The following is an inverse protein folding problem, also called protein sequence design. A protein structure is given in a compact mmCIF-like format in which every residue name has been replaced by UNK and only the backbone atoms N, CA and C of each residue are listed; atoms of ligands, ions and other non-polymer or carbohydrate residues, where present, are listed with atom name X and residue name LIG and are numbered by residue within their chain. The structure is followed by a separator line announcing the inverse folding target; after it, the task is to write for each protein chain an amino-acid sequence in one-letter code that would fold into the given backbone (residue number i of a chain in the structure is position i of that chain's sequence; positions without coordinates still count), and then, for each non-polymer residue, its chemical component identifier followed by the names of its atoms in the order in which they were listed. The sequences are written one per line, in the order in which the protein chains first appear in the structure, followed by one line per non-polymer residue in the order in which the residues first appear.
data_IF_661235595282
#
_entry.id   IF_661235595282
#
_cell.length_a   1.000
_cell.length_b   1.000
_cell.length_c   1.000
_cell.angle_alpha   90.00
_cell.angle_beta   90.00
_cell.angle_gamma   90.00
#
_symmetry.space_group_name_H-M   'P 1'
#
loop_
_entity.id
_entity.type
_entity.pdbx_description
1 polymer ?
#
# COMPACT_ATOMS: atom_id res chain seq x y z
N UNK A 1 -50.22 0.36 43.43
CA UNK A 1 -48.87 0.51 43.03
C UNK A 1 -48.89 0.22 41.99
N UNK A 2 -48.60 1.13 40.72
CA UNK A 2 -48.25 -0.05 39.35
C UNK A 2 -47.06 0.66 39.26
N UNK A 3 -46.12 -0.54 39.17
CA UNK A 3 -44.28 -0.22 38.81
C UNK A 3 -44.35 -0.47 37.34
N UNK A 4 -44.08 1.03 36.69
CA UNK A 4 -43.74 0.74 34.87
C UNK A 4 -42.57 0.54 35.06
N UNK A 5 -41.96 -0.35 33.75
CA UNK A 5 -40.88 -1.02 33.82
C UNK A 5 -40.13 0.01 32.42
N UNK A 6 -39.39 0.77 32.22
CA UNK A 6 -39.00 1.85 31.45
C UNK A 6 -38.02 0.74 30.48
N UNK A 7 -37.90 0.15 30.01
CA UNK A 7 -37.19 -0.83 28.58
C UNK A 7 -36.73 0.66 28.11
N UNK A 8 -35.51 0.62 28.21
CA UNK A 8 -34.57 1.77 26.88
C UNK A 8 -34.10 0.47 26.06
N UNK A 9 -34.41 0.82 25.20
CA UNK A 9 -34.27 0.68 23.80
C UNK A 9 -32.81 1.02 23.10
N UNK A 10 -31.77 0.42 23.39
CA UNK A 10 -30.54 1.01 22.76
C UNK A 10 -30.62 0.48 21.37
N UNK A 11 -30.67 1.10 20.14
CA UNK A 11 -30.94 1.14 19.10
C UNK A 11 -29.15 1.05 18.50
N UNK A 12 -28.50 0.10 18.88
CA UNK A 12 -27.05 -0.06 17.85
C UNK A 12 -27.07 0.10 16.57
N UNK A 13 -26.96 1.22 15.81
CA UNK A 13 -26.87 1.89 14.72
C UNK A 13 -25.40 1.19 14.46
N UNK A 14 -25.63 -0.39 13.83
CA UNK A 14 -24.74 -0.40 12.91
C UNK A 14 -23.88 0.31 11.72
N UNK A 15 -23.87 1.60 11.61
CA UNK A 15 -22.97 2.01 10.55
C UNK A 15 -21.91 0.95 10.00
N UNK A 16 -22.44 0.27 8.97
CA UNK A 16 -21.91 -0.09 7.71
C UNK A 16 -20.48 0.67 7.26
N UNK A 17 -19.13 0.31 7.64
CA UNK A 17 -18.38 0.57 7.14
C UNK A 17 -18.02 -0.42 6.12
N UNK A 18 -17.59 0.41 5.30
CA UNK A 18 -17.06 -0.02 3.60
C UNK A 18 -15.49 -0.26 3.37
N UNK A 19 -14.96 -0.51 2.82
CA UNK A 19 -13.88 -0.21 2.09
C UNK A 19 -13.47 0.72 1.40
N UNK A 20 -11.77 0.78 1.50
CA UNK A 20 -11.16 1.98 0.93
C UNK A 20 -10.30 1.60 -0.01
N UNK A 21 -9.79 1.87 -1.22
CA UNK A 21 -8.29 1.52 -2.35
C UNK A 21 -7.65 2.88 -2.02
N UNK A 22 -6.10 2.30 -2.28
CA UNK A 22 -5.43 3.09 -2.31
C UNK A 22 -4.59 2.86 -3.75
N UNK A 23 -4.27 3.53 -4.77
CA UNK A 23 -3.65 3.27 -6.04
C UNK A 23 -2.31 4.19 -5.39
N UNK A 24 -1.45 3.57 -6.39
CA UNK A 24 -0.16 3.62 -6.39
C UNK A 24 0.59 4.38 -7.86
N UNK A 25 1.22 5.28 -7.98
CA UNK A 25 1.95 5.36 -9.23
C UNK A 25 3.21 6.07 -9.47
N UNK A 26 3.87 5.85 -10.25
CA UNK A 26 5.13 6.61 -9.96
C UNK A 26 5.44 7.79 -11.09
N UNK A 27 5.13 7.04 -12.08
CA UNK A 27 5.37 7.96 -13.55
C UNK A 27 4.18 8.45 -14.10
N UNK A 28 3.65 9.58 -14.60
CA UNK A 28 2.89 9.90 -15.71
C UNK A 28 3.32 10.08 -17.08
N UNK A 29 4.19 9.73 -17.44
CA UNK A 29 4.97 9.51 -18.73
C UNK A 29 5.07 8.64 -19.87
N UNK A 30 5.00 8.73 -21.13
CA UNK A 30 5.26 7.92 -22.51
C UNK A 30 6.81 7.23 -22.34
N UNK A 31 7.94 8.26 -22.51
CA UNK A 31 9.23 8.21 -22.24
C UNK A 31 10.09 7.70 -21.14
N UNK A 32 9.14 7.06 -20.01
CA UNK A 32 10.06 6.45 -19.19
C UNK A 32 9.57 4.70 -18.89
N UNK A 33 10.55 4.38 -17.58
CA UNK A 33 10.52 2.74 -18.33
C UNK A 33 8.89 2.20 -17.70
N UNK A 34 8.74 1.14 -18.57
CA UNK A 34 7.03 0.77 -18.83
C UNK A 34 7.08 0.01 -17.25
N UNK A 35 7.12 -0.60 -16.58
CA UNK A 35 7.35 -0.97 -14.76
C UNK A 35 6.51 -0.49 -13.90
N UNK A 36 7.19 1.21 -14.25
CA UNK A 36 7.17 1.91 -13.52
C UNK A 36 5.35 3.49 -13.49
N UNK A 37 5.75 3.46 -15.26
CA UNK A 37 4.61 4.14 -15.76
C UNK A 37 3.32 4.19 -16.39
N UNK A 38 2.85 4.88 -16.59
CA UNK A 38 1.51 5.07 -17.19
C UNK A 38 1.40 6.59 -18.16
N UNK A 39 0.86 6.45 -19.24
CA UNK A 39 0.67 7.18 -19.99
C UNK A 39 -0.15 8.60 -19.40
N UNK A 40 -0.16 9.26 -19.79
CA UNK A 40 -0.81 10.44 -19.67
C UNK A 40 -2.29 10.53 -19.94
N UNK A 41 -2.91 9.95 -20.77
CA UNK A 41 -3.75 9.65 -21.70
C UNK A 41 -4.45 8.55 -21.18
N UNK A 42 -4.16 7.33 -20.41
CA UNK A 42 -3.89 5.66 -20.26
C UNK A 42 -4.31 6.14 -18.29
N UNK A 43 -4.13 8.00 -17.81
CA UNK A 43 -3.36 8.28 -16.40
C UNK A 43 -5.44 8.98 -16.62
N UNK A 44 -5.08 10.02 -17.45
CA UNK A 44 -6.82 10.55 -17.82
C UNK A 44 -7.75 9.83 -17.94
N UNK A 45 -7.72 8.46 -18.46
CA UNK A 45 -8.43 7.04 -18.36
C UNK A 45 -9.23 6.64 -17.27
N UNK A 46 -7.95 6.43 -16.27
CA UNK A 46 -8.34 6.32 -14.72
C UNK A 46 -9.31 7.15 -14.18
N UNK A 47 -8.85 8.43 -14.01
CA UNK A 47 -9.49 9.87 -13.02
C UNK A 47 -11.20 9.99 -13.57
N UNK A 48 -10.95 9.70 -14.92
CA UNK A 48 -12.55 9.89 -15.81
C UNK A 48 -13.22 8.69 -14.80
N UNK A 49 -12.63 7.83 -15.33
CA UNK A 49 -13.33 6.73 -14.55
C UNK A 49 -14.32 6.54 -13.05
N UNK A 50 -12.97 7.16 -12.62
CA UNK A 50 -13.26 7.57 -11.12
C UNK A 50 -14.93 8.52 -10.67
N UNK A 51 -15.01 9.61 -11.55
CA UNK A 51 -15.72 10.58 -11.90
C UNK A 51 -16.93 9.98 -11.71
N UNK A 52 -16.87 9.13 -13.42
CA UNK A 52 -17.89 8.76 -14.23
C UNK A 52 -18.79 7.29 -13.42
N UNK A 53 -18.11 6.96 -12.22
CA UNK A 53 -18.50 5.88 -11.04
C UNK A 53 -18.72 6.28 -9.80
N UNK A 54 -18.47 7.81 -9.88
CA UNK A 54 -18.90 8.02 -8.60
C UNK A 54 -18.14 7.80 -6.74
N UNK A 55 -16.72 7.93 -7.60
CA UNK A 55 -15.42 7.67 -6.52
C UNK A 55 -15.68 8.47 -5.88
N UNK A 56 -15.30 8.16 -4.26
CA UNK A 56 -15.18 9.32 -3.78
C UNK A 56 -13.36 9.18 -3.20
N UNK A 57 -13.02 10.62 -4.21
CA UNK A 57 -11.23 10.74 -3.99
C UNK A 57 -11.43 11.64 -3.21
N UNK A 58 -10.28 11.35 -2.14
CA UNK A 58 -10.12 11.90 -0.50
C UNK A 58 -8.41 11.82 -0.33
N UNK A 59 -8.21 12.98 0.53
CA UNK A 59 -6.58 13.21 0.79
C UNK A 59 -6.76 11.75 1.77
N UNK A 60 -5.41 11.28 1.58
CA UNK A 60 -4.85 10.32 2.46
C UNK A 60 -5.08 10.27 3.76
N UNK A 61 -4.36 11.60 4.14
CA UNK A 61 -5.07 11.85 5.72
C UNK A 61 -5.96 11.58 6.35
N UNK A 62 -7.38 12.20 5.63
CA UNK A 62 -8.75 11.65 5.91
C UNK A 62 -9.11 10.27 6.37
N UNK A 63 -8.60 9.45 5.21
CA UNK A 63 -8.98 8.02 5.07
C UNK A 63 -8.09 7.15 6.55
N UNK A 64 -6.86 7.74 6.68
CA UNK A 64 -6.16 7.07 7.53
C UNK A 64 -6.86 7.34 9.30
N UNK A 65 -6.87 9.03 9.38
CA UNK A 65 -7.08 8.79 10.54
C UNK A 65 -8.68 8.46 10.87
N UNK A 66 -9.44 8.29 9.76
CA UNK A 66 -11.09 7.67 9.90
C UNK A 66 -10.75 5.79 10.39
N UNK A 67 -9.50 5.62 10.09
CA UNK A 67 -9.44 4.08 9.95
C UNK A 67 -8.92 4.46 11.73
N UNK A 68 -7.82 5.16 11.72
CA UNK A 68 -7.11 5.26 13.57
C UNK A 68 -8.38 5.80 14.75
N UNK A 69 -9.19 6.74 14.04
CA UNK A 69 -10.42 7.00 15.27
C UNK A 69 -11.95 5.58 15.17
N UNK A 70 -11.59 4.70 14.13
CA UNK A 70 -12.40 3.98 14.11
C UNK A 70 -13.65 4.69 13.50
N UNK A 71 -13.76 5.44 12.46
CA UNK A 71 -14.56 6.20 11.91
C UNK A 71 -15.53 5.29 10.23
N UNK A 72 -16.70 5.11 10.54
CA UNK A 72 -17.05 4.49 9.11
C UNK A 72 -16.52 5.04 7.79
N UNK A 73 -15.69 4.03 7.37
CA UNK A 73 -15.32 4.60 5.74
C UNK A 73 -16.54 4.50 4.65
N UNK A 74 -16.67 5.81 3.94
CA UNK A 74 -17.91 6.09 2.57
C UNK A 74 -17.61 4.75 1.93
N UNK A 75 -18.74 4.50 1.11
CA UNK A 75 -18.56 3.51 -0.22
C UNK A 75 -17.81 4.23 -1.10
N UNK A 76 -16.82 3.20 -2.32
CA UNK A 76 -16.14 3.57 -3.40
C UNK A 76 -15.00 4.78 -2.80
N UNK A 77 -14.36 4.82 -2.03
CA UNK A 77 -13.52 5.79 -1.53
C UNK A 77 -12.05 5.20 -2.10
N UNK A 78 -11.61 6.54 -2.19
CA UNK A 78 -9.86 6.45 -2.85
C UNK A 78 -9.17 7.25 -2.64
N UNK A 79 -8.27 6.84 -2.25
CA UNK A 79 -6.79 7.99 -2.57
C UNK A 79 -5.67 7.26 -3.42
N UNK A 80 -5.38 8.55 -3.78
CA UNK A 80 -3.95 8.59 -4.63
C UNK A 80 -2.51 8.75 -4.24
N UNK A 81 -1.84 7.98 -4.64
CA UNK A 81 -0.51 8.37 -4.06
C UNK A 81 0.45 7.51 -5.38
N UNK A 82 1.40 8.98 -5.03
CA UNK A 82 2.93 8.60 -6.19
C UNK A 82 4.28 8.42 -5.49
N UNK A 83 5.17 7.83 -5.92
CA UNK A 83 6.49 7.54 -5.09
C UNK A 83 7.14 8.24 -6.41
N UNK A 84 8.39 8.29 -5.56
CA UNK A 84 9.48 8.56 -5.88
C UNK A 84 9.51 10.41 -6.79
N UNK A 85 8.78 10.75 -5.83
CA UNK A 85 8.88 12.55 -6.31
C UNK A 85 9.10 12.78 -7.75
N UNK A 86 8.80 12.20 -8.87
CA UNK A 86 8.88 12.17 -10.29
C UNK A 86 8.68 13.98 -10.67
N UNK A 87 9.77 14.12 -11.83
CA UNK A 87 8.73 15.46 -11.93
C UNK A 87 8.00 15.68 -13.21
N UNK A 88 7.64 14.42 -13.93
CA UNK A 88 6.56 14.52 -14.39
C UNK A 88 5.22 14.29 -13.89
N UNK A 89 4.99 13.91 -12.50
CA UNK A 89 4.18 14.28 -11.59
C UNK A 89 3.49 15.75 -11.46
N UNK A 90 4.59 16.84 -11.71
CA UNK A 90 3.93 18.32 -11.80
C UNK A 90 3.80 18.12 -13.02
N UNK A 91 4.54 17.62 -14.32
CA UNK A 91 3.93 18.62 -15.61
C UNK A 91 2.78 17.68 -16.34
N UNK A 92 2.96 16.63 -15.61
CA UNK A 92 1.60 15.59 -16.77
C UNK A 92 0.56 15.16 -15.55
N UNK A 93 0.68 14.74 -14.34
CA UNK A 93 -0.38 14.35 -13.60
C UNK A 93 -0.95 15.42 -13.16
N UNK A 94 -0.49 16.33 -12.52
CA UNK A 94 -1.18 17.78 -11.59
C UNK A 94 -2.06 18.30 -12.68
N UNK A 95 -2.24 18.34 -13.88
CA UNK A 95 -3.20 19.43 -14.86
C UNK A 95 -4.01 18.44 -14.63
N UNK A 96 -4.36 17.32 -14.92
CA UNK A 96 -5.19 16.28 -15.21
C UNK A 96 -6.37 16.16 -13.35
N UNK A 97 -4.96 16.17 -12.51
CA UNK A 97 -6.04 16.05 -11.22
C UNK A 97 -6.47 17.33 -10.27
N UNK A 98 -5.51 18.16 -11.04
CA UNK A 98 -6.86 19.42 -10.62
C UNK A 98 -8.02 19.91 -11.52
N UNK A 99 -7.96 19.21 -12.62
CA UNK A 99 -9.35 19.27 -13.32
C UNK A 99 -10.77 18.66 -12.86
N UNK A 100 -10.09 17.32 -11.96
CA UNK A 100 -10.85 17.09 -10.85
C UNK A 100 -11.37 17.43 -9.92
N UNK A 101 -10.34 18.01 -9.12
CA UNK A 101 -10.07 18.61 -7.74
C UNK A 101 -10.05 17.03 -6.88
N UNK A 102 -8.64 16.55 -7.53
CA UNK A 102 -8.37 15.36 -6.86
C UNK A 102 -7.19 15.25 -5.98
N UNK A 103 -7.47 15.26 -4.57
CA UNK A 103 -6.48 15.18 -3.44
C UNK A 103 -5.54 13.92 -4.02
N UNK A 104 -3.85 14.31 -3.24
CA UNK A 104 -2.88 12.86 -3.58
C UNK A 104 -1.81 13.47 -2.63
N UNK A 105 -1.24 12.35 -2.73
CA UNK A 105 -0.17 12.17 -1.87
C UNK A 105 1.08 11.72 -2.78
N UNK A 106 2.43 12.93 -2.35
CA UNK A 106 3.36 12.38 -3.20
C UNK A 106 4.74 11.62 -1.83
N UNK A 107 5.23 10.56 -2.27
CA UNK A 107 6.44 10.13 -1.26
C UNK A 107 7.90 10.43 -2.14
N UNK A 108 8.91 11.19 -1.08
CA UNK A 108 9.45 11.55 -1.51
C UNK A 108 11.09 10.87 -0.93
N UNK A 109 11.51 11.20 -1.48
CA UNK A 109 13.31 10.48 -1.13
C UNK A 109 14.35 11.69 -0.96
N UNK A 110 14.59 12.42 0.74
CA UNK A 110 15.20 13.82 0.80
C UNK A 110 16.82 13.52 0.16
N UNK A 111 17.30 12.15 -0.11
CA UNK A 111 18.66 12.55 -0.43
C UNK A 111 19.09 12.10 -1.90
N UNK A 112 18.18 11.60 -2.75
CA UNK A 112 17.79 11.62 -4.00
C UNK A 112 17.79 13.43 -4.28
N UNK A 113 16.55 14.37 -3.60
CA UNK A 113 16.02 15.30 -3.91
C UNK A 113 17.33 16.27 -4.18
N UNK A 114 17.95 16.56 -3.06
CA UNK A 114 18.87 17.47 -2.49
C UNK A 114 20.09 16.84 -3.38
N UNK A 115 20.64 15.94 -3.84
CA UNK A 115 21.62 15.67 -5.05
C UNK A 115 21.22 16.25 -6.41
N UNK A 116 19.73 15.87 -6.75
CA UNK A 116 19.17 16.46 -7.87
C UNK A 116 19.75 17.82 -8.11
N UNK A 117 19.34 18.57 -7.29
CA UNK A 117 19.41 19.92 -6.57
C UNK A 117 20.16 20.47 -7.40
N UNK A 118 21.34 20.06 -6.51
CA UNK A 118 22.69 19.98 -6.70
C UNK A 118 23.72 19.84 -8.47
N UNK A 119 23.05 18.68 -9.26
CA UNK A 119 23.22 18.58 -10.26
C UNK A 119 22.24 19.82 -11.07
N UNK A 120 21.13 20.44 -10.87
CA UNK A 120 20.71 21.79 -11.83
C UNK A 120 21.31 22.25 -11.90
N UNK A 121 22.11 23.20 -10.83
CA UNK A 121 23.33 24.23 -10.61
C UNK A 121 24.36 23.69 -11.66
N UNK A 122 24.39 22.64 -11.96
CA UNK A 122 25.86 22.29 -12.82
C UNK A 122 25.17 22.36 -13.75
N UNK A 123 23.56 22.27 -14.83
CA UNK A 123 23.43 22.09 -16.27
C UNK A 123 22.19 21.00 -16.32
N UNK A 124 22.13 20.12 -15.62
CA UNK A 124 21.70 18.66 -15.91
C UNK A 124 20.54 18.90 -15.78
N UNK A 125 19.59 18.23 -16.40
CA UNK A 125 18.28 17.94 -16.66
C UNK A 125 17.58 17.51 -15.75
N UNK A 126 16.84 17.86 -14.61
CA UNK A 126 16.08 17.30 -13.17
C UNK A 126 15.27 16.14 -14.05
N UNK A 127 15.10 15.13 -13.09
CA UNK A 127 13.94 13.92 -13.23
C UNK A 127 13.38 14.24 -12.15
N UNK A 128 13.50 15.23 -11.02
CA UNK A 128 12.69 14.82 -9.34
C UNK A 128 12.25 16.10 -9.68
N UNK A 129 11.35 16.47 -8.64
CA UNK A 129 10.85 17.70 -8.02
C UNK A 129 11.51 18.02 -7.35
N UNK A 130 11.89 19.68 -7.07
CA UNK A 130 12.43 20.43 -6.95
C UNK A 130 11.83 20.86 -5.23
N UNK A 131 13.31 20.70 -3.84
CA UNK A 131 11.94 21.21 -2.59
C UNK A 131 11.05 22.17 -2.71
N UNK A 132 11.54 23.40 -3.80
CA UNK A 132 10.54 24.32 -4.38
C UNK A 132 9.06 24.28 -4.70
N UNK A 133 9.21 23.21 -5.73
CA UNK A 133 8.46 22.60 -6.39
C UNK A 133 7.27 21.96 -5.48
N UNK A 134 8.24 21.14 -4.36
CA UNK A 134 7.48 20.53 -3.34
C UNK A 134 6.44 20.97 -2.02
N UNK A 135 7.24 21.88 -1.98
CA UNK A 135 6.48 22.71 -1.11
C UNK A 135 5.67 24.20 -1.85
N UNK A 136 5.13 24.00 -2.74
CA UNK A 136 4.34 24.73 -3.62
C UNK A 136 3.05 23.40 -3.87
N UNK A 137 3.43 22.58 -4.01
CA UNK A 137 2.38 21.63 -4.32
C UNK A 137 1.67 21.16 -2.84
N UNK A 138 2.55 21.08 -1.61
CA UNK A 138 2.15 21.23 -0.31
C UNK A 138 1.36 22.36 0.59
N UNK A 139 1.78 23.69 -0.13
CA UNK A 139 0.92 24.83 0.25
C UNK A 139 -0.31 24.83 -0.88
N UNK A 140 -0.39 23.64 -1.48
CA UNK A 140 -1.64 23.76 -2.01
C UNK A 140 -2.52 22.12 -1.81
N UNK A 141 -2.50 21.51 -0.83
CA UNK A 141 -2.60 21.02 -0.01
C UNK A 141 -2.64 19.54 -0.39
N UNK A 142 -1.84 18.94 -1.07
CA UNK A 142 -0.68 17.96 -1.19
C UNK A 142 -0.02 17.39 -0.49
N UNK A 143 -0.05 16.24 0.17
CA UNK A 143 0.38 15.55 0.97
C UNK A 143 1.88 15.48 0.94
N UNK A 144 2.87 15.68 1.28
CA UNK A 144 4.54 15.58 1.21
C UNK A 144 4.76 14.47 2.43
N UNK A 145 5.05 13.08 1.62
CA UNK A 145 5.38 11.89 2.90
C UNK A 145 6.70 11.56 2.78
N UNK A 146 6.88 10.50 4.09
CA UNK A 146 8.32 9.81 3.25
C UNK A 146 8.77 8.33 2.89
N UNK A 147 9.44 8.26 1.92
CA UNK A 147 9.83 7.55 1.12
C UNK A 147 11.12 6.52 1.65
N UNK A 148 12.16 7.53 2.58
CA UNK A 148 13.53 7.15 3.09
C UNK A 148 14.04 7.76 2.96
N UNK A 149 15.39 8.16 2.72
CA UNK A 149 16.54 8.94 2.75
C UNK A 149 17.06 8.50 1.58
N UNK A 150 17.76 7.80 0.86
CA UNK A 150 17.98 7.05 -0.30
C UNK A 150 17.56 5.89 -1.41
N UNK A 151 15.89 5.74 -0.77
CA UNK A 151 15.06 4.60 -1.36
C UNK A 151 15.96 3.20 -1.30
N UNK A 152 16.38 3.09 -0.08
CA UNK A 152 16.86 2.05 0.23
C UNK A 152 15.96 0.95 0.72
N UNK A 153 16.40 -0.15 0.79
CA UNK A 153 15.68 -1.21 1.05
C UNK A 153 15.92 -1.58 2.44
N UNK A 154 14.78 -1.54 2.97
CA UNK A 154 13.98 -1.87 4.39
C UNK A 154 14.07 -3.42 4.84
N UNK A 155 14.58 -4.17 3.97
CA UNK A 155 14.81 -5.86 4.17
C UNK A 155 16.31 -6.22 4.59
N UNK A 156 17.09 -5.44 3.67
CA UNK A 156 18.27 -5.79 2.98
C UNK A 156 19.53 -5.40 3.98
N UNK A 157 19.73 -6.21 4.83
CA UNK A 157 21.16 -5.99 6.04
C UNK A 157 22.48 -5.53 5.54
N UNK A 158 22.72 -4.65 5.79
CA UNK A 158 23.92 -4.19 5.08
C UNK A 158 25.37 -5.23 5.38
N UNK A 159 26.32 -5.97 4.63
CA UNK A 159 26.95 -6.85 5.22
C UNK A 159 28.23 -6.41 6.14
N UNK A 160 28.25 -7.31 6.86
CA UNK A 160 29.20 -7.37 7.94
C UNK A 160 28.22 -6.12 9.37
N UNK A 161 27.28 -5.80 8.99
CA UNK A 161 26.57 -5.60 10.46
C UNK A 161 25.46 -6.44 11.02
N UNK A 162 25.00 -6.28 12.07
CA UNK A 162 24.10 -7.23 12.67
C UNK A 162 22.54 -6.22 12.59
N UNK A 163 21.65 -6.90 12.61
CA UNK A 163 20.60 -6.55 12.92
C UNK A 163 20.39 -5.72 13.51
N UNK A 164 20.82 -5.13 14.74
CA UNK A 164 20.50 -4.06 15.65
C UNK A 164 21.22 -3.20 15.22
N UNK A 165 22.35 -3.15 14.55
CA UNK A 165 23.94 -2.43 14.25
C UNK A 165 22.58 -1.38 12.45
N UNK A 166 21.93 -2.27 11.75
CA UNK A 166 21.90 -2.21 10.39
C UNK A 166 20.35 -1.20 10.86
N UNK A 167 18.93 -1.37 12.00
CA UNK A 167 18.29 -1.10 12.11
C UNK A 167 18.55 0.47 12.87
N UNK A 168 19.56 0.48 13.60
CA UNK A 168 19.73 2.28 14.20
C UNK A 168 20.34 2.84 12.94
N UNK A 169 21.43 2.35 12.40
CA UNK A 169 21.63 3.24 10.88
C UNK A 169 20.34 4.04 9.87
N UNK A 170 19.40 3.07 10.09
CA UNK A 170 18.16 3.14 9.46
C UNK A 170 17.17 3.72 9.56
N UNK A 171 17.10 3.58 11.24
CA UNK A 171 16.64 4.59 12.24
C UNK A 171 16.66 6.19 12.21
N UNK A 172 18.16 6.30 11.81
CA UNK A 172 18.70 7.90 11.69
C UNK A 172 18.21 8.44 9.92
N UNK A 173 18.52 7.60 9.29
CA UNK A 173 17.99 7.88 7.93
C UNK A 173 16.39 8.13 8.13
N UNK A 174 15.76 7.39 8.28
CA UNK A 174 13.99 7.56 8.35
C UNK A 174 13.85 8.93 9.16
N UNK A 175 14.14 9.09 10.32
CA UNK A 175 14.04 10.23 10.65
C UNK A 175 14.61 11.53 10.10
N UNK A 176 16.17 11.40 9.74
CA UNK A 176 16.33 12.55 9.19
C UNK A 176 15.69 12.98 7.76
N UNK A 177 14.98 11.67 7.46
CA UNK A 177 13.89 12.01 5.72
C UNK A 177 12.76 12.85 6.51
N UNK A 178 12.22 12.23 7.58
CA UNK A 178 10.93 13.14 8.04
C UNK A 178 11.43 14.53 8.61
N UNK A 179 12.42 14.83 9.24
CA UNK A 179 13.06 16.09 9.77
C UNK A 179 13.29 16.95 8.48
N UNK A 180 13.80 16.72 7.44
CA UNK A 180 14.16 17.41 6.28
C UNK A 180 13.11 17.86 5.64
N UNK A 181 11.95 16.65 5.31
CA UNK A 181 10.20 17.10 4.61
C UNK A 181 9.83 17.90 5.73
N UNK A 182 9.76 18.24 7.05
CA UNK A 182 9.21 18.84 7.97
C UNK A 182 10.22 20.36 7.58
N UNK A 183 11.29 20.38 7.70
CA UNK A 183 11.85 21.52 7.40
C UNK A 183 11.76 22.46 5.76
N UNK A 184 11.49 21.21 4.31
CA UNK A 184 11.36 22.10 3.56
C UNK A 184 9.66 22.16 3.21
N UNK A 185 8.87 21.27 4.19
CA UNK A 185 7.44 21.63 3.06
C UNK A 185 6.47 21.70 4.52
N UNK A 186 7.16 22.23 5.65
CA UNK A 186 6.12 21.99 6.76
C UNK A 186 5.30 21.00 7.42
N UNK A 187 5.22 20.14 6.33
CA UNK A 187 4.48 18.87 6.86
C UNK A 187 5.49 17.60 7.60
N UNK A 188 5.12 17.02 8.44
CA UNK A 188 5.83 15.52 8.99
C UNK A 188 4.10 15.03 9.49
N UNK A 189 4.14 13.87 8.52
CA UNK A 189 2.91 12.81 8.66
C UNK A 189 2.95 11.83 9.00
N UNK A 190 4.36 11.19 9.14
CA UNK A 190 4.81 9.89 9.73
C UNK A 190 3.96 9.14 8.64
N UNK A 191 3.77 9.24 7.43
CA UNK A 191 3.65 8.05 6.80
C UNK A 191 4.97 7.71 5.35
N UNK A 192 5.25 6.80 5.79
CA UNK A 192 6.20 6.23 5.05
C UNK A 192 6.17 5.00 3.79
N UNK A 193 6.19 5.32 2.99
CA UNK A 193 6.14 4.24 1.60
C UNK A 193 7.29 3.81 1.62
N UNK A 194 7.11 2.22 2.10
CA UNK A 194 8.36 1.04 1.84
C UNK A 194 9.06 0.85 0.27
N UNK A 195 10.26 1.70 -0.08
CA UNK A 195 11.07 1.60 -1.22
C UNK A 195 10.96 -0.21 -1.75
N UNK A 196 9.94 -0.65 -2.56
CA UNK A 196 10.00 -1.50 -3.62
C UNK A 196 8.90 -2.65 -2.94
N UNK A 197 8.09 -1.87 -2.18
CA UNK A 197 7.33 -2.20 -1.22
C UNK A 197 7.91 -3.57 -0.34
N UNK A 198 8.83 -3.65 0.01
CA UNK A 198 9.52 -4.78 0.78
C UNK A 198 9.57 -4.52 2.43
N UNK A 199 9.22 -5.17 3.15
CA UNK A 199 8.71 -4.81 4.45
C UNK A 199 9.23 -6.21 5.54
N UNK A 200 9.25 -6.30 6.55
CA UNK A 200 9.66 -7.57 7.97
C UNK A 200 9.13 -7.03 8.90
N UNK A 201 8.31 -7.98 9.73
CA UNK A 201 8.18 -8.01 10.76
C UNK A 201 8.87 -6.80 11.68
N UNK A 202 10.14 -6.64 12.12
CA UNK A 202 11.30 -6.08 12.26
C UNK A 202 10.93 -4.84 12.43
N UNK A 203 10.63 -4.41 11.22
CA UNK A 203 10.67 -2.56 10.45
C UNK A 203 9.27 -2.62 10.77
N UNK A 204 7.86 -2.90 10.40
CA UNK A 204 6.46 -2.94 10.91
C UNK A 204 7.01 -2.51 12.93
N UNK A 205 7.36 -3.54 13.54
CA UNK A 205 7.99 -3.21 14.72
C UNK A 205 8.25 -1.71 15.26
N UNK A 206 9.34 -1.25 14.00
CA UNK A 206 10.14 -0.22 14.93
C UNK A 206 9.09 0.71 13.98
N UNK A 207 7.79 0.89 13.03
CA UNK A 207 7.52 1.94 12.52
C UNK A 207 5.85 1.84 13.85
N UNK A 208 5.90 1.07 14.12
CA UNK A 208 4.54 1.11 15.45
C UNK A 208 5.37 1.89 16.88
N UNK A 209 6.83 1.29 16.97
CA UNK A 209 7.17 2.17 18.09
C UNK A 209 7.71 3.64 18.03
N UNK A 210 7.69 4.23 16.96
CA UNK A 210 8.27 5.45 16.07
C UNK A 210 6.63 5.83 15.95
N UNK A 211 5.42 5.60 15.72
CA UNK A 211 4.58 6.07 15.52
C UNK A 211 4.22 6.41 14.06
N UNK A 212 4.63 5.52 13.11
CA UNK A 212 4.86 5.67 11.78
C UNK A 212 3.96 4.72 10.27
N UNK A 213 3.16 4.96 9.93
CA UNK A 213 2.53 4.29 9.28
C UNK A 213 2.98 4.00 8.13
N UNK A 214 3.03 2.30 7.54
CA UNK A 214 3.62 1.78 6.49
C UNK A 214 3.17 1.81 5.83
N UNK A 215 3.25 2.22 4.09
CA UNK A 215 2.37 1.82 2.94
C UNK A 215 3.50 0.71 2.24
N UNK A 216 2.99 -0.33 1.26
CA UNK A 216 3.72 -1.21 0.50
C UNK A 216 2.78 -1.67 -0.65
N UNK A 217 3.59 -2.17 -1.61
CA UNK A 217 2.84 -2.24 -2.78
C UNK A 217 2.01 -3.76 -3.26
N UNK A 218 1.60 -4.39 -1.56
CA UNK A 218 0.77 -6.02 -2.16
C UNK A 218 -0.27 -5.28 -2.21
N UNK A 219 -1.43 -5.78 -3.08
CA UNK A 219 -2.57 -5.71 -3.69
C UNK A 219 -3.76 -5.82 -2.47
N UNK A 220 -4.42 -4.60 -1.99
CA UNK A 220 -5.70 -4.79 -1.49
C UNK A 220 -6.66 -3.86 -0.81
N UNK A 221 -8.00 -3.95 -0.42
CA UNK A 221 -8.32 -3.02 0.01
C UNK A 221 -8.16 -2.84 1.41
N UNK A 222 -8.51 -1.58 2.19
CA UNK A 222 -8.48 -1.29 3.64
C UNK A 222 -9.47 -0.82 4.15
N UNK A 223 -9.77 -1.32 5.37
CA UNK A 223 -10.91 -0.94 6.37
C UNK A 223 -10.78 -0.81 7.39
N UNK A 224 -11.21 -0.83 8.83
CA UNK A 224 -11.34 0.07 10.12
C UNK A 224 -10.10 -0.75 10.82
N UNK A 225 -10.19 -2.24 10.38
CA UNK A 225 -8.61 -3.66 10.84
C UNK A 225 -7.79 -3.38 10.55
N UNK A 226 -7.61 -2.80 9.01
CA UNK A 226 -6.13 -2.45 8.74
C UNK A 226 -4.89 -2.37 9.53
N UNK A 227 -4.28 -3.48 9.23
CA UNK A 227 -2.82 -3.04 10.37
C UNK A 227 -2.41 -1.92 9.08
N UNK A 228 -1.88 -0.68 10.30
CA UNK A 228 -1.41 0.47 9.80
C UNK A 228 0.25 0.42 9.42
N UNK A 229 1.08 -0.86 9.92
CA UNK A 229 2.64 -1.29 9.89
C UNK A 229 2.84 -1.50 8.13
N UNK A 230 1.82 -2.01 7.61
CA UNK A 230 1.88 -2.15 6.20
C UNK A 230 0.53 -2.43 5.22
N UNK A 231 -0.13 -1.20 4.98
CA UNK A 231 -1.14 -0.60 4.36
C UNK A 231 -0.98 -1.18 3.13
N UNK A 232 -1.92 -1.73 2.35
CA UNK A 232 -1.77 -2.08 0.62
C UNK A 232 -2.04 -1.07 -0.14
N UNK A 233 -1.34 -1.16 -1.07
CA UNK A 233 -1.96 -0.03 -2.37
C UNK A 233 -1.76 -0.79 -3.47
N UNK A 234 -2.74 -0.69 -4.04
CA UNK A 234 -2.86 -1.23 -5.25
C UNK A 234 -1.32 -0.45 -6.48
N UNK A 235 -0.71 -0.56 -7.46
CA UNK A 235 -0.12 -0.23 -8.35
C UNK A 235 -1.26 -0.41 -9.44
N UNK A 236 -1.06 0.70 -10.20
CA UNK A 236 -1.92 0.80 -11.25
C UNK A 236 -1.16 2.01 -12.51
N UNK A 237 0.27 1.60 -12.48
CA UNK A 237 1.09 1.59 -13.58
C UNK A 237 1.20 0.53 -14.75
N UNK A 238 1.83 0.64 -15.68
CA UNK A 238 1.57 -0.92 -16.23
C UNK A 238 2.46 -1.83 -15.76
N UNK A 239 2.60 -3.24 -16.11
CA UNK A 239 1.24 -3.85 -16.48
C UNK A 239 -0.12 -3.49 -16.21
N UNK A 240 -0.09 -3.00 -15.16
CA UNK A 240 -1.76 -3.15 -14.19
C UNK A 240 -2.55 -1.37 -14.80
N UNK A 241 -2.01 -0.81 -15.87
CA UNK A 241 -2.77 -0.08 -16.45
C UNK A 241 -4.05 0.00 -16.57
N UNK A 242 -4.27 -0.94 -17.12
CA UNK A 242 -5.69 -1.52 -17.74
C UNK A 242 -6.78 -0.76 -17.09
N UNK A 243 -8.08 -0.59 -17.94
CA UNK A 243 -9.17 -0.08 -16.84
C UNK A 243 -9.85 -1.51 -16.11
N UNK A 244 -9.74 -2.02 -16.90
CA UNK A 244 -10.32 -3.77 -16.91
C UNK A 244 -10.30 -4.10 -15.39
N UNK A 245 -8.56 -4.06 -15.51
CA UNK A 245 -8.38 -4.57 -13.91
C UNK A 245 -8.43 -3.65 -13.26
N UNK A 246 -7.90 -2.81 -13.33
CA UNK A 246 -8.25 -1.62 -12.03
C UNK A 246 -10.00 -1.14 -11.53
N UNK A 247 -10.79 -1.39 -12.43
CA UNK A 247 -12.44 -1.44 -11.99
C UNK A 247 -12.51 -2.63 -10.86
N UNK A 248 -11.48 -3.69 -11.03
CA UNK A 248 -12.05 -4.97 -9.99
C UNK A 248 -11.11 -4.56 -8.80
N UNK A 249 -10.08 -3.78 -9.43
CA UNK A 249 -9.22 -3.37 -7.91
C UNK A 249 -9.89 -2.16 -7.13
N UNK A 250 -10.67 -1.14 -7.86
CA UNK A 250 -11.20 -0.39 -7.50
C UNK A 250 -12.68 -0.68 -6.32
N UNK A 251 -12.85 -1.91 -6.72
CA UNK A 251 -14.26 -2.34 -6.18
C UNK A 251 -14.42 -3.66 -5.24
N UNK A 252 -12.73 -3.72 -4.46
CA UNK A 252 -12.46 -4.71 -4.01
C UNK A 252 -12.90 -3.84 -2.23
N UNK A 253 -13.11 -5.01 -1.28
CA UNK A 253 -13.73 -4.60 -0.26
C UNK A 253 -12.13 -5.50 0.59
N UNK A 254 -12.28 -5.13 2.35
CA UNK A 254 -11.01 -5.35 2.95
C UNK A 254 -11.63 -6.39 3.60
N UNK A 255 -10.28 -7.69 3.00
CA UNK A 255 -10.16 -9.06 3.98
C UNK A 255 -9.76 -9.29 4.92
N UNK A 256 -10.03 -9.14 6.08
CA UNK A 256 -9.74 -9.29 7.32
C UNK A 256 -9.39 -10.69 7.73
N UNK A 257 -7.81 -10.44 7.36
CA UNK A 257 -7.04 -11.87 7.73
C UNK A 257 -6.07 -11.95 8.74
N UNK A 258 -6.09 -12.86 9.75
CA UNK A 258 -4.78 -12.41 10.80
C UNK A 258 -3.75 -13.64 10.13
N UNK A 259 -2.52 -12.68 10.64
CA UNK A 259 -1.34 -13.94 10.92
C UNK A 259 -0.61 -13.71 11.35
N UNK A 260 -0.46 -14.60 12.12
CA UNK A 260 0.98 -14.58 13.60
C UNK A 260 1.91 -15.64 13.25
N UNK A 261 2.96 -15.38 14.28
CA UNK A 261 4.48 -15.95 14.18
C UNK A 261 5.36 -16.53 12.87
N UNK A 262 5.67 -17.67 12.49
CA UNK A 262 6.34 -17.79 11.23
C UNK A 262 5.28 -17.21 10.08
N UNK A 263 3.55 -17.24 10.23
CA UNK A 263 3.00 -16.76 9.07
C UNK A 263 2.66 -15.79 8.56
N UNK A 264 3.39 -14.86 9.25
CA UNK A 264 3.25 -13.35 9.06
C UNK A 264 4.96 -13.04 8.30
N UNK A 265 6.25 -13.42 8.48
CA UNK A 265 6.90 -13.30 7.99
C UNK A 265 7.03 -13.36 6.11
N UNK A 266 7.74 -12.13 6.11
CA UNK A 266 7.79 -11.95 4.50
C UNK A 266 8.91 -12.27 3.53
N UNK A 267 10.02 -12.31 4.95
CA UNK A 267 11.54 -12.76 4.21
C UNK A 267 11.28 -14.46 4.41
N UNK A 268 11.77 -15.08 3.01
CA UNK A 268 12.09 -16.67 2.85
C UNK A 268 12.96 -16.67 2.17
N UNK A 269 13.78 -17.93 3.11
CA UNK A 269 14.73 -18.94 2.27
C UNK A 269 14.15 -19.72 0.92
N UNK A 270 14.79 -19.94 -0.25
CA UNK A 270 14.35 -20.63 -1.16
C UNK A 270 13.73 -22.05 -0.52
N UNK A 271 13.00 -22.67 -1.06
CA UNK A 271 12.23 -24.10 -0.93
C UNK A 271 11.66 -24.07 0.33
N UNK A 272 12.20 -23.63 1.73
CA UNK A 272 11.45 -23.60 2.71
C UNK A 272 10.15 -23.41 3.24
N UNK A 273 9.50 -22.48 2.70
CA UNK A 273 8.17 -22.63 2.96
C UNK A 273 7.14 -23.26 1.83
N UNK A 274 5.98 -24.38 2.45
CA UNK A 274 5.66 -25.30 1.71
C UNK A 274 3.88 -25.06 2.00
N UNK A 275 3.74 -24.15 2.81
CA UNK A 275 2.78 -24.32 3.49
C UNK A 275 1.85 -23.03 3.77
N UNK A 276 1.16 -21.93 3.93
CA UNK A 276 0.37 -21.18 4.37
C UNK A 276 -0.84 -21.37 5.10
N UNK A 277 -1.21 -20.91 6.11
CA UNK A 277 -2.42 -21.22 7.16
C UNK A 277 -3.27 -19.88 7.19
N UNK A 278 -4.29 -19.20 6.92
CA UNK A 278 -4.81 -17.98 7.22
C UNK A 278 -5.87 -18.39 8.34
N UNK A 279 -6.11 -17.50 9.36
CA UNK A 279 -7.42 -16.86 10.05
C UNK A 279 -8.32 -15.82 9.61
N UNK A 280 -9.11 -16.27 9.26
CA UNK A 280 -10.05 -15.10 8.31
C UNK A 280 -11.42 -14.84 9.41
N UNK A 281 -11.47 -13.09 9.14
CA UNK A 281 -12.66 -12.66 10.40
C UNK A 281 -13.99 -12.09 9.85
N UNK A 282 -14.22 -12.72 8.63
CA UNK A 282 -15.23 -12.02 7.72
C UNK A 282 -15.96 -13.60 7.38
N UNK A 283 -17.25 -13.45 7.23
CA UNK A 283 -17.92 -14.61 6.92
C UNK A 283 -19.06 -14.53 5.42
N UNK A 284 -19.26 -13.57 4.87
CA UNK A 284 -19.76 -12.61 3.77
C UNK A 284 -19.58 -13.82 2.47
N UNK A 285 -19.50 -14.58 2.71
CA UNK A 285 -18.55 -15.16 1.40
C UNK A 285 -18.90 -16.72 1.56
N UNK A 286 -19.56 -18.00 0.48
CA UNK A 286 -19.13 -18.83 0.16
C UNK A 286 -17.24 -19.34 0.32
N UNK A 287 -17.51 -20.50 1.45
CA UNK A 287 -16.28 -20.99 1.48
C UNK A 287 -15.65 -21.47 -0.32
N UNK A 288 -16.70 -22.19 -0.84
CA UNK A 288 -16.43 -22.72 -2.08
C UNK A 288 -15.81 -21.01 -3.11
N UNK A 289 -16.38 -20.10 -3.10
CA UNK A 289 -15.86 -18.90 -3.76
C UNK A 289 -14.57 -18.29 -3.31
N UNK A 290 -13.82 -18.46 -2.28
CA UNK A 290 -12.05 -18.65 -1.98
C UNK A 290 -11.35 -19.38 -3.33
N UNK A 291 -10.54 -18.10 -4.02
CA UNK A 291 -9.76 -18.68 -4.26
C UNK A 291 -8.90 -18.08 -4.02
N UNK A 292 -7.59 -18.82 -3.72
CA UNK A 292 -6.06 -18.27 -3.85
C UNK A 292 -4.82 -18.52 -5.31
N UNK A 293 -4.41 -17.26 -5.34
CA UNK A 293 -3.36 -17.24 -6.69
C UNK A 293 -2.08 -17.05 -5.81
N UNK A 294 -0.83 -17.81 -6.10
CA UNK A 294 0.68 -17.59 -5.92
C UNK A 294 1.06 -17.11 -7.09
N UNK A 295 1.83 -16.23 -7.21
CA UNK A 295 3.01 -15.86 -7.99
C UNK A 295 3.82 -17.16 -8.80
N UNK A 296 3.80 -17.29 -9.99
CA UNK A 296 4.44 -17.86 -10.65
C UNK A 296 3.79 -19.94 -10.50
N UNK A 297 3.16 -20.16 -9.36
CA UNK A 297 2.40 -21.05 -9.18
C UNK A 297 0.85 -21.14 -9.28
N UNK A 298 -0.03 -20.19 -10.05
CA UNK A 298 -1.11 -19.87 -10.40
C UNK A 298 -2.31 -20.36 -9.18
N UNK A 299 -3.53 -20.87 -9.55
CA UNK A 299 -4.05 -20.90 -8.87
C UNK A 299 -3.99 -22.33 -7.74
N UNK A 300 -4.35 -22.32 -6.19
CA UNK A 300 -3.68 -23.27 -5.42
C UNK A 300 -4.90 -23.41 -4.72
N UNK A 301 -4.97 -25.35 -3.98
CA UNK A 301 -5.93 -25.81 -3.32
C UNK A 301 -5.85 -25.17 -2.29
N UNK A 302 -7.39 -25.57 -1.46
CA UNK A 302 -7.57 -24.73 -0.43
C UNK A 302 -8.03 -25.89 0.47
N UNK A 303 -8.10 -26.36 1.60
CA UNK A 303 -7.94 -26.98 2.75
C UNK A 303 -8.80 -25.62 4.04
N UNK A 304 -9.98 -26.37 3.93
CA UNK A 304 -10.70 -25.44 5.11
C UNK A 304 -10.32 -26.48 6.71
N UNK A 305 -10.11 -25.89 7.66
CA UNK A 305 -9.92 -26.58 9.11
C UNK A 305 -10.95 -25.80 10.24
N UNK A 306 -12.60 -26.02 10.03
CA UNK A 306 -13.20 -25.49 10.54
C UNK A 306 -14.04 -24.08 9.74
N UNK A 307 -14.78 -23.39 10.15
CA UNK A 307 -15.18 -21.88 9.54
C UNK A 307 -14.47 -20.62 9.35
N UNK A 308 -13.24 -20.43 10.24
CA UNK A 308 -12.55 -19.51 9.84
C UNK A 308 -11.47 -19.69 9.58
N UNK A 309 -10.76 -20.65 9.41
CA UNK A 309 -9.42 -21.55 9.03
C UNK A 309 -8.75 -21.91 7.29
N UNK A 310 -8.29 -21.78 6.86
CA UNK A 310 -8.14 -22.22 5.98
C UNK A 310 -6.17 -22.52 5.60
N UNK A 311 -6.04 -23.79 5.02
CA UNK A 311 -4.33 -24.11 4.74
C UNK A 311 -4.27 -23.83 2.82
N UNK A 312 -3.70 -23.42 2.56
CA UNK A 312 -2.83 -23.80 1.57
C UNK A 312 -1.35 -24.79 1.52
N UNK A 313 -1.44 -25.65 0.95
CA UNK A 313 -0.34 -26.56 0.64
C UNK A 313 0.30 -25.80 -1.06
N UNK A 314 1.78 -25.48 -1.07
CA UNK A 314 1.85 -24.63 -2.20
C UNK A 314 2.10 -26.01 -2.95
N UNK A 315 1.65 -25.96 -4.54
CA UNK A 315 1.73 -26.79 -5.42
C UNK A 315 3.43 -26.89 -6.17
N UNK A 316 3.99 -26.48 -5.29
CA UNK A 316 5.59 -26.32 -6.12
C UNK A 316 6.44 -25.09 -5.25
N UNK A 317 7.71 -24.96 -5.42
CA UNK A 317 8.18 -24.02 -4.20
C UNK A 317 8.02 -22.71 -4.91
N UNK A 318 7.89 -22.02 -4.26
CA UNK A 318 8.33 -20.39 -4.45
C UNK A 318 8.77 -19.75 -4.88
N UNK A 319 8.85 -18.92 -6.19
CA UNK A 319 10.25 -18.62 -7.04
C UNK A 319 11.01 -17.58 -5.84
N UNK A 320 12.16 -17.62 -6.50
CA UNK A 320 12.93 -16.55 -6.26
C UNK A 320 12.64 -15.08 -6.32
N UNK A 321 12.54 -14.05 -5.57
CA UNK A 321 11.84 -12.52 -5.75
C UNK A 321 10.36 -12.34 -4.81
N UNK A 322 10.12 -11.63 -5.28
CA UNK A 322 8.80 -10.60 -4.87
C UNK A 322 7.76 -11.59 -5.12
N UNK A 323 7.24 -12.67 -4.26
CA UNK A 323 6.07 -13.72 -4.78
C UNK A 323 4.85 -13.20 -3.75
N UNK A 324 3.65 -13.00 -4.25
CA UNK A 324 2.36 -13.01 -3.44
C UNK A 324 1.30 -13.67 -3.83
N UNK A 325 0.72 -14.46 -2.81
CA UNK A 325 -0.56 -15.17 -2.71
C UNK A 325 -1.82 -14.13 -2.91
N UNK A 326 -2.50 -13.80 -3.80
CA UNK A 326 -3.34 -13.01 -3.58
C UNK A 326 -4.66 -13.97 -3.56
N UNK A 327 -5.88 -13.31 -2.23
CA UNK A 327 -6.58 -14.58 -1.85
C UNK A 327 -7.91 -13.81 -2.09
N UNK A 328 -9.03 -14.21 -3.19
CA UNK A 328 -10.42 -13.45 -3.25
C UNK A 328 -11.65 -14.11 -3.02
N UNK A 329 -12.71 -13.65 -2.63
CA UNK A 329 -14.15 -14.10 -3.12
C UNK A 329 -14.70 -13.05 -2.90
N UNK A 330 -16.08 -13.98 -3.61
CA UNK A 330 -17.20 -12.61 -4.21
C UNK A 330 -17.76 -12.46 -2.55
N UNK A 331 -18.48 -11.55 -2.30
CA UNK A 331 -19.26 -11.13 -1.39
C UNK A 331 -20.78 -11.79 -1.57
N UNK A 332 -21.32 -11.94 -0.26
CA UNK A 332 -22.38 -12.28 -0.14
C UNK A 332 -23.78 -11.09 -0.38
N UNK A 333 -23.36 -10.33 0.38
CA UNK A 333 -24.23 -8.96 0.99
C UNK A 333 -23.40 -7.58 -0.35
N UNK A 334 -22.77 -7.59 -1.17
CA UNK A 334 -22.16 -6.74 -2.11
C UNK A 334 -22.04 -7.28 -3.33
N UNK A 335 -23.43 -8.19 -3.89
CA UNK A 335 -22.59 -8.43 -5.26
C UNK A 335 -22.08 -7.56 -6.48
N UNK A 336 -21.30 -8.55 -7.06
CA UNK A 336 -20.28 -7.89 -8.31
C UNK A 336 -18.99 -6.99 -7.22
N UNK A 337 -19.16 -7.90 -5.64
CA UNK A 337 -17.38 -6.65 -5.55
C UNK A 337 -16.88 -8.59 -4.43
N UNK A 338 -15.74 -7.94 -4.39
CA UNK A 338 -14.56 -9.14 -3.98
C UNK A 338 -14.00 -8.74 -2.58
N UNK A 339 -13.85 -9.65 -1.45
CA UNK A 339 -13.06 -9.60 -0.86
C UNK A 339 -11.40 -9.96 -1.41
N UNK A 340 -10.40 -9.05 -1.03
CA UNK A 340 -8.99 -9.21 -1.67
C UNK A 340 -8.11 -8.89 -0.76
N UNK A 341 -7.22 -9.92 -0.40
CA UNK A 341 -5.90 -10.04 0.68
C UNK A 341 -4.73 -10.32 -0.09
N UNK A 342 -3.77 -9.83 -0.03
CA UNK A 342 -2.24 -10.47 -0.86
C UNK A 342 -1.43 -10.36 0.73
N UNK A 343 -0.67 -12.04 0.69
CA UNK A 343 0.53 -12.23 1.25
C UNK A 343 1.47 -11.99 0.52
N UNK A 344 2.85 -11.08 0.54
CA UNK A 344 3.99 -10.68 0.39
C UNK A 344 4.95 -11.95 0.85
N UNK A 345 5.49 -12.31 -0.13
CA UNK A 345 7.19 -13.02 0.45
C UNK A 345 8.66 -12.69 -0.65
N UNK A 346 9.24 -12.29 0.12
CA UNK A 346 10.95 -11.96 -0.64
C UNK A 346 11.43 -13.25 -0.33
N UNK A 347 11.29 -13.98 -1.31
CA UNK A 347 12.10 -15.42 -1.59
C UNK A 347 13.62 -15.21 -1.63
N UNK A 348 14.41 -16.00 -0.91
CA UNK A 348 15.63 -15.25 -0.93
C UNK A 348 16.30 -16.34 -2.29
N UNK A 349 17.80 -16.02 -2.68
CA UNK A 349 18.20 -17.00 -3.23
C UNK A 349 18.51 -18.36 -2.70
N UNK A 350 18.90 -19.49 -3.73
CA UNK A 350 19.31 -20.97 -3.06
C UNK A 350 20.75 -20.93 -1.82
N UNK A 351 21.48 -19.46 -1.73
CA UNK A 351 22.89 -19.45 -0.85
C UNK A 351 22.09 -18.80 0.34
N UNK A 352 21.01 -18.23 0.15
CA UNK A 352 20.52 -17.31 1.05
C UNK A 352 20.51 -15.82 1.03
N UNK A 353 21.48 -15.74 -0.35
CA UNK A 353 21.46 -13.83 -0.46
C UNK A 353 20.34 -13.46 -1.51
N UNK A 354 20.45 -12.43 -1.12
CA UNK A 354 19.15 -11.52 -1.87
C UNK A 354 19.19 -11.76 -3.76
N UNK A 355 17.87 -11.67 -3.96
CA UNK A 355 17.88 -11.08 -5.70
C UNK A 355 17.84 -9.79 -5.83
N UNK A 356 18.07 -9.53 -7.01
CA UNK A 356 18.38 -8.12 -7.75
C UNK A 356 17.46 -7.23 -7.43
N UNK A 357 17.38 -6.25 -7.32
CA UNK A 357 16.04 -4.89 -7.15
C UNK A 357 15.43 -4.65 -8.23
#
# INVERSE_FOLDING_TARGET
MRTNFLVIFLLLFHFSSFGAVILQYHHVSDTTPKSTSITPEQFSVHLKYLQENSFNVVPLSQLINNIKNQQPLKNKTVAITFDDAYIDILTNAKPLLDKYNYPYTIYVNPGIINRNENALVTGINSHYLSWAQLKMLGDEGVIIANHGFEHDSLTRITDGLSQQQWLAQQTTLLLKAETIIKEKTGQSWHYFAYPYGEYSPEIQYWLKENNFIGFSQQSGAIGLYTDLTNVPRFPASMPYDKISGLRDKLNALPFNIKLQGEQAKTIVKFKQTKSITFDVETDDFYKSGLHCYISGLGKQKITWQGDNRFTINFSGDLPIGRVRCNCTAASISKPGRYYWYSKPWFVLKEGGEWYHL
#
